data_IF_840862777649
#
_entry.id   IF_840862777649
#
_cell.length_a   1.000
_cell.length_b   1.000
_cell.length_c   1.000
_cell.angle_alpha   90.00
_cell.angle_beta   90.00
_cell.angle_gamma   90.00
#
_symmetry.space_group_name_H-M   'P 1'
#
loop_
_entity.id
_entity.type
_entity.pdbx_description
1 polymer ?
#
# COMPACT_ATOMS: atom_id res chain seq x y z
N UNK A 1 -19.63 -3.46 8.18
CA UNK A 1 -18.62 -3.91 7.51
C UNK A 1 -18.14 -2.51 5.78
N UNK A 2 -17.18 -2.53 5.86
CA UNK A 2 -16.83 -1.56 4.72
C UNK A 2 -15.90 -2.05 3.93
N UNK A 3 -15.48 -3.31 4.14
CA UNK A 3 -14.76 -4.05 2.97
C UNK A 3 -15.85 -4.07 1.48
N UNK A 4 -15.46 -4.13 0.41
CA UNK A 4 -16.30 -4.47 -1.23
C UNK A 4 -15.99 -5.98 -0.97
N UNK A 5 -16.70 -6.32 -2.13
CA UNK A 5 -16.59 -7.61 -2.51
C UNK A 5 -15.25 -8.23 -3.10
N UNK A 6 -14.69 -7.45 -4.01
CA UNK A 6 -13.38 -7.67 -4.52
C UNK A 6 -12.41 -7.12 -3.73
N UNK A 7 -12.40 -7.33 -2.11
CA UNK A 7 -11.42 -7.04 -1.26
C UNK A 7 -10.76 -5.71 -0.40
N UNK A 8 -11.08 -4.31 -1.66
CA UNK A 8 -11.01 -2.75 -1.24
C UNK A 8 -11.75 -2.79 0.26
N UNK A 9 -10.99 -1.40 0.97
CA UNK A 9 -11.70 -0.87 1.95
C UNK A 9 -12.24 0.25 0.98
N UNK A 10 -13.60 0.93 1.43
CA UNK A 10 -13.77 2.19 0.84
C UNK A 10 -14.02 3.45 2.03
N UNK A 11 -13.92 4.26 2.30
CA UNK A 11 -13.90 5.02 3.03
C UNK A 11 -15.14 6.08 2.54
N UNK A 12 -16.03 6.07 3.55
CA UNK A 12 -16.98 6.42 4.12
C UNK A 12 -16.91 7.66 5.45
N UNK A 13 -16.64 9.18 4.39
CA UNK A 13 -16.34 10.22 5.27
C UNK A 13 -15.89 11.36 4.42
N UNK A 14 -15.32 12.59 5.09
CA UNK A 14 -14.86 13.66 4.63
C UNK A 14 -13.12 13.87 4.58
N UNK A 15 -12.84 13.86 3.30
CA UNK A 15 -11.41 13.95 3.00
C UNK A 15 -10.73 14.69 4.00
N UNK A 16 -9.27 13.88 4.90
CA UNK A 16 -8.25 14.48 5.73
C UNK A 16 -7.16 14.64 5.29
N UNK A 17 -6.46 13.39 4.24
CA UNK A 17 -4.95 13.13 3.98
C UNK A 17 -5.16 12.74 2.31
N UNK A 18 -4.91 13.78 1.57
CA UNK A 18 -4.38 13.70 0.20
C UNK A 18 -3.38 12.68 -0.05
N UNK A 19 -2.14 12.64 0.97
CA UNK A 19 -1.34 11.55 0.43
C UNK A 19 -1.44 10.57 0.34
N UNK A 20 -2.58 10.12 1.16
CA UNK A 20 -3.01 8.40 1.58
C UNK A 20 -3.92 8.14 0.12
N UNK A 21 -4.55 8.93 -0.37
CA UNK A 21 -5.45 8.90 -1.44
C UNK A 21 -5.32 8.50 -2.82
N UNK A 22 -4.09 9.26 -3.38
CA UNK A 22 -4.03 8.64 -4.66
C UNK A 22 -4.66 10.24 -5.61
N UNK A 23 -5.08 9.98 -6.94
CA UNK A 23 -6.17 10.81 -7.35
C UNK A 23 -7.15 9.97 -7.49
N UNK A 24 -7.78 10.73 -7.13
CA UNK A 24 -9.50 10.23 -7.00
C UNK A 24 -9.79 8.34 -7.46
N UNK A 25 -9.81 7.62 -6.80
CA UNK A 25 -10.30 6.56 -6.60
C UNK A 25 -9.40 5.37 -6.17
N UNK A 26 -7.89 5.65 -5.82
CA UNK A 26 -6.89 4.90 -5.71
C UNK A 26 -7.71 4.21 -3.87
N UNK A 27 -8.54 2.89 -3.98
CA UNK A 27 -8.71 2.37 -2.37
C UNK A 27 -7.34 1.35 -1.94
N UNK A 28 -6.23 1.48 -2.85
CA UNK A 28 -5.17 0.79 -2.12
C UNK A 28 -4.39 1.27 -1.11
N UNK A 29 -3.76 2.57 -1.06
CA UNK A 29 -3.30 3.07 0.79
C UNK A 29 -4.06 2.46 1.61
N UNK A 30 -5.17 2.97 1.49
CA UNK A 30 -6.29 2.62 2.50
C UNK A 30 -6.51 1.34 2.89
N UNK A 31 -6.53 0.29 1.94
CA UNK A 31 -6.13 -0.89 1.60
C UNK A 31 -5.50 -1.23 2.56
N UNK A 32 -4.13 -1.48 2.27
CA UNK A 32 -2.86 -1.90 2.65
C UNK A 32 -2.72 -1.12 4.27
N UNK A 33 -3.10 0.15 4.65
CA UNK A 33 -2.86 0.83 6.15
C UNK A 33 -3.79 0.07 6.81
N UNK A 34 -5.29 -0.80 6.00
CA UNK A 34 -6.54 -1.63 7.64
C UNK A 34 -5.67 -2.62 7.66
N UNK A 35 -5.06 -3.03 6.28
CA UNK A 35 -4.66 -4.71 6.59
C UNK A 35 -3.14 -4.97 7.18
N UNK A 36 -2.62 -3.70 7.08
CA UNK A 36 -1.33 -3.57 8.25
C UNK A 36 -1.78 -3.34 9.63
N UNK A 37 -2.49 -2.65 10.03
CA UNK A 37 -3.31 -2.53 11.24
C UNK A 37 -4.07 -4.02 12.05
N UNK A 38 -5.19 -4.85 11.07
CA UNK A 38 -4.88 -6.09 11.47
C UNK A 38 -4.16 -6.82 11.45
N UNK A 39 -2.97 -6.72 10.57
CA UNK A 39 -1.99 -7.53 11.05
C UNK A 39 -0.91 -7.97 12.03
N UNK A 40 -0.79 -6.63 12.60
CA UNK A 40 -0.24 -6.03 13.90
C UNK A 40 -0.79 -6.88 15.23
N UNK A 41 -2.15 -7.35 15.06
CA UNK A 41 -2.55 -8.13 15.92
C UNK A 41 -2.95 -9.21 15.72
N UNK A 42 -2.28 -10.33 16.06
CA UNK A 42 -2.21 -12.04 15.37
C UNK A 42 -3.69 -12.20 15.85
N UNK A 43 -3.94 -12.10 16.59
CA UNK A 43 -5.45 -12.23 17.54
C UNK A 43 -6.82 -11.73 16.64
N UNK A 44 -6.62 -10.67 16.08
CA UNK A 44 -7.67 -9.85 15.05
C UNK A 44 -7.21 -10.61 13.28
N UNK A 45 -5.69 -10.91 13.52
CA UNK A 45 -5.16 -11.34 12.36
C UNK A 45 -5.90 -12.88 11.89
N UNK A 46 -6.06 -13.56 13.05
CA UNK A 46 -6.53 -15.15 13.24
C UNK A 46 -8.36 -14.67 12.52
N UNK A 47 -9.07 -13.77 13.76
CA UNK A 47 -10.17 -13.78 13.48
C UNK A 47 -10.71 -13.24 11.91
N UNK A 48 -10.07 -12.52 11.66
CA UNK A 48 -10.47 -11.94 9.98
C UNK A 48 -10.05 -12.42 9.09
N UNK A 49 -9.73 -13.67 9.16
CA UNK A 49 -8.36 -14.14 8.36
C UNK A 49 -8.98 -14.31 6.77
N UNK A 50 -10.07 -14.55 6.66
CA UNK A 50 -10.63 -14.16 5.30
C UNK A 50 -10.82 -12.69 4.48
N UNK A 51 -11.01 -11.71 5.69
CA UNK A 51 -10.77 -10.02 4.98
C UNK A 51 -9.39 -10.12 5.00
N UNK A 52 -8.75 -10.21 5.54
CA UNK A 52 -6.71 -10.13 5.00
C UNK A 52 -6.71 -11.13 3.65
N UNK A 53 -7.10 -12.54 3.25
CA UNK A 53 -7.26 -13.03 2.05
C UNK A 53 -7.27 -11.89 1.00
N UNK A 54 -8.59 -11.88 1.28
CA UNK A 54 -9.56 -10.83 0.12
C UNK A 54 -8.45 -9.39 -0.41
N UNK A 55 -8.14 -9.17 0.94
CA UNK A 55 -7.46 -7.62 0.62
C UNK A 55 -5.61 -7.65 0.41
N UNK A 56 -5.19 -9.05 0.90
CA UNK A 56 -4.10 -9.00 0.06
C UNK A 56 -4.15 -9.73 -1.80
N UNK A 57 -5.35 -10.37 -1.93
CA UNK A 57 -5.77 -10.55 -3.16
C UNK A 57 -5.85 -9.29 -3.96
N UNK A 58 -6.63 -8.31 -3.43
CA UNK A 58 -6.71 -7.26 -3.60
C UNK A 58 -5.75 -6.45 -4.56
N UNK A 59 -4.74 -6.46 -2.92
CA UNK A 59 -3.12 -5.56 -3.48
C UNK A 59 -2.26 -6.19 -4.44
N UNK A 60 -2.58 -7.41 -4.10
CA UNK A 60 -1.40 -8.44 -5.18
C UNK A 60 -1.82 -7.86 -6.77
N UNK A 61 -3.35 -8.31 -6.88
CA UNK A 61 -3.76 -7.84 -7.89
C UNK A 61 -3.59 -6.04 -9.08
N UNK A 62 -3.38 -5.43 -8.05
CA UNK A 62 -2.98 -3.99 -8.26
C UNK A 62 -1.43 -3.53 -8.23
N UNK A 63 -0.50 -4.51 -7.26
CA UNK A 63 0.55 -4.05 -7.91
C UNK A 63 1.15 -3.68 -9.11
N UNK A 64 0.95 -4.84 -10.45
CA UNK A 64 1.25 -4.22 -11.57
C UNK A 64 1.18 -2.94 -11.75
N UNK A 65 0.06 -2.58 -11.61
CA UNK A 65 0.06 -1.04 -11.90
C UNK A 65 -0.07 0.04 -11.33
N UNK A 66 0.91 -0.39 -10.07
CA UNK A 66 1.06 0.69 -9.07
C UNK A 66 2.73 1.35 -9.43
N UNK A 67 2.26 2.70 -9.48
CA UNK A 67 3.56 3.56 -10.07
C UNK A 67 4.01 4.03 -8.99
N UNK A 68 3.10 4.91 -7.86
CA UNK A 68 3.20 5.87 -6.78
C UNK A 68 4.35 5.02 -5.68
N UNK A 69 5.51 5.46 -5.63
CA UNK A 69 6.68 4.83 -4.61
C UNK A 69 6.15 4.56 -2.97
N UNK A 70 5.58 5.28 -2.80
CA UNK A 70 4.78 5.35 -1.59
C UNK A 70 3.27 4.67 -1.32
N UNK A 71 3.08 4.24 -2.54
CA UNK A 71 1.25 3.05 -1.95
C UNK A 71 2.28 1.96 -2.92
N UNK A 72 3.20 1.89 -3.25
CA UNK A 72 4.09 0.56 -3.85
C UNK A 72 4.81 0.23 -2.40
N UNK A 73 5.53 0.73 -1.37
CA UNK A 73 5.93 0.47 0.02
C UNK A 73 4.98 -0.13 0.88
N UNK A 74 3.94 0.78 0.78
CA UNK A 74 2.70 0.58 1.85
C UNK A 74 2.17 -0.94 1.20
N UNK A 75 2.10 -1.29 0.17
CA UNK A 75 1.57 -2.96 -0.20
C UNK A 75 2.83 -3.98 -0.04
N UNK A 76 4.40 -3.55 -0.24
CA UNK A 76 5.08 -4.62 0.10
C UNK A 76 5.13 -5.14 1.55
N UNK A 77 4.94 -3.57 2.36
CA UNK A 77 5.08 -3.88 3.49
C UNK A 77 3.49 -5.06 4.10
N UNK A 78 2.27 -4.78 3.83
CA UNK A 78 1.27 -5.53 4.13
C UNK A 78 1.45 -6.63 3.51
N UNK A 79 1.89 -7.35 2.34
CA UNK A 79 1.82 -8.24 2.12
C UNK A 79 3.39 -9.16 3.02
N UNK A 80 4.03 -8.49 3.20
CA UNK A 80 4.94 -9.13 4.11
C UNK A 80 4.80 -9.26 5.37
N UNK A 81 4.15 -8.84 5.98
CA UNK A 81 3.29 -8.94 7.13
C UNK A 81 2.22 -10.47 6.97
N UNK A 82 1.70 -10.26 5.97
CA UNK A 82 0.67 -11.37 5.42
C UNK A 82 1.49 -12.42 5.45
N UNK A 83 2.50 -12.49 4.93
CA UNK A 83 3.91 -13.87 4.57
C UNK A 83 3.30 -13.62 2.91
N UNK A 84 2.41 -13.38 1.82
CA UNK A 84 1.79 -13.37 0.94
C UNK A 84 3.05 -14.41 -0.42
N UNK A 85 2.31 -14.51 -1.31
CA UNK A 85 3.78 -15.19 -2.29
C UNK A 85 4.13 -13.96 -2.86
N UNK A 86 3.24 -13.10 -3.15
CA UNK A 86 4.20 -11.87 -4.07
C UNK A 86 4.27 -11.05 -3.05
N UNK A 87 4.89 -10.80 -1.56
CA UNK A 87 5.69 -10.12 -1.18
C UNK A 87 6.97 -9.98 -1.72
N UNK A 88 7.79 -10.91 -2.18
CA UNK A 88 9.20 -10.99 -2.94
C UNK A 88 8.83 -10.15 -4.32
N UNK A 89 8.25 -9.93 -4.96
CA UNK A 89 7.73 -9.92 -6.32
C UNK A 89 7.51 -8.16 -6.19
N UNK A 90 6.75 -7.69 -4.87
CA UNK A 90 6.66 -6.45 -4.65
C UNK A 90 8.25 -5.62 -4.05
N UNK A 91 8.22 -6.15 -3.08
CA UNK A 91 9.88 -5.78 -2.62
C UNK A 91 10.94 -5.41 -3.91
N UNK A 92 11.30 -6.43 -4.82
CA UNK A 92 11.81 -6.33 -5.80
C UNK A 92 11.04 -4.67 -6.86
N UNK A 93 10.01 -4.71 -6.75
CA UNK A 93 10.02 -3.98 -7.76
C UNK A 93 10.07 -2.67 -7.05
N UNK A 94 10.26 -2.20 -5.83
CA UNK A 94 10.00 -1.26 -4.84
C UNK A 94 11.60 -1.08 -4.58
N UNK A 95 12.76 -2.17 -4.71
CA UNK A 95 14.02 -2.04 -4.82
C UNK A 95 14.21 -1.18 -6.43
N UNK A 96 13.50 -1.61 -7.35
CA UNK A 96 13.37 -1.49 -8.73
C UNK A 96 13.17 0.30 -8.83
N UNK A 97 12.66 1.05 -8.62
CA UNK A 97 12.16 2.46 -8.59
C UNK A 97 13.15 2.93 -7.23
N UNK A 98 13.73 2.45 -6.77
CA UNK A 98 14.66 3.32 -5.92
C UNK A 98 15.50 4.14 -6.09
N UNK A 99 16.22 4.60 -6.07
CA UNK A 99 17.29 5.69 -6.16
C UNK A 99 18.63 5.22 -4.92
N UNK A 100 19.74 5.34 -5.98
CA UNK A 100 20.37 4.81 -5.18
C UNK A 100 22.22 5.69 -5.51
N UNK A 101 22.52 6.17 -4.26
CA UNK A 101 23.80 7.18 -4.76
C UNK A 101 24.43 6.90 -3.25
N UNK A 102 26.30 6.77 -3.57
CA UNK A 102 26.96 6.90 -2.37
C UNK A 102 26.84 6.11 -1.01
N UNK A 103 25.82 4.77 -1.30
CA UNK A 103 26.04 3.69 -0.24
C UNK A 103 23.92 4.08 0.29
N UNK A 104 23.37 5.27 0.06
CA UNK A 104 21.93 5.61 0.46
C UNK A 104 21.47 5.02 -0.27
N UNK A 105 19.93 4.57 0.00
CA UNK A 105 18.69 4.21 -1.18
C UNK A 105 17.40 5.05 -0.61
N UNK A 106 16.85 5.51 -1.20
CA UNK A 106 15.94 6.83 -1.22
C UNK A 106 14.45 6.28 -2.41
N UNK A 107 13.39 6.69 -1.82
CA UNK A 107 12.38 6.63 -2.90
C UNK A 107 11.76 8.48 -3.11
N UNK A 108 11.51 8.75 -4.25
CA UNK A 108 11.10 10.04 -4.25
C UNK A 108 9.87 10.29 -5.54
N UNK A 109 8.73 10.92 -4.48
CA UNK A 109 7.03 10.71 -5.27
C UNK A 109 7.74 12.07 -6.66
N UNK A 110 7.83 11.84 -7.39
CA UNK A 110 8.00 12.64 -9.14
C UNK A 110 6.92 14.62 -8.57
N UNK A 111 6.46 14.65 -7.52
CA UNK A 111 6.02 15.96 -7.02
C UNK A 111 5.90 16.51 -5.60
N UNK A 112 7.63 16.53 -5.61
CA UNK A 112 8.65 17.05 -4.40
C UNK A 112 9.35 18.45 -5.02
N UNK A 113 9.32 18.63 -6.30
CA UNK A 113 10.42 19.74 -6.94
C UNK A 113 9.33 20.72 -7.11
N UNK A 114 9.31 21.32 -5.41
CA UNK A 114 9.11 22.80 -5.29
C UNK A 114 8.79 23.61 -6.03
N UNK A 115 7.29 24.11 -6.03
CA UNK A 115 6.84 25.11 -6.24
C UNK A 115 7.41 26.46 -5.09
N UNK A 116 8.77 26.29 -5.59
CA UNK A 116 10.15 28.12 -4.75
C UNK A 116 11.14 28.53 -5.48
N UNK A 117 10.08 28.86 -6.99
CA UNK A 117 10.38 29.96 -7.67
C UNK A 117 10.77 30.99 -6.68
N UNK A 118 11.36 31.99 -6.21
CA UNK A 118 11.37 33.11 -4.90
C UNK A 118 10.91 33.66 -6.51
#
# INVERSE_FOLDING_TARGET
RQQRSDGSFSEAGRVISRRMQGSLGDDVPLTAFTLIAILEHKNLAQKYRSVVEKGTGYLSKKLNSLTKPYHLAMVAYALQLAKHDRKQFALEKLIEISKNKDNMRWWQDGEASIETTA
#
